data_IF_073326966475
#
_entry.id   IF_073326966475
#
_cell.length_a   1.000
_cell.length_b   1.000
_cell.length_c   1.000
_cell.angle_alpha   90.00
_cell.angle_beta   90.00
_cell.angle_gamma   90.00
#
_symmetry.space_group_name_H-M   'P 1'
#
loop_
_entity.id
_entity.type
_entity.pdbx_description
1 polymer ?
#
# COMPACT_ATOMS: atom_id res chain seq x y z
N UNK A 1 10.94 9.00 6.28
CA UNK A 1 10.39 8.31 5.19
C UNK A 1 10.63 9.00 3.81
N UNK A 2 10.41 9.64 3.70
CA UNK A 2 10.32 10.81 1.96
C UNK A 2 11.41 10.62 1.75
N UNK A 3 13.02 10.43 2.37
CA UNK A 3 13.98 10.07 1.27
C UNK A 3 14.11 8.70 0.46
N UNK A 4 13.60 7.85 1.21
CA UNK A 4 13.17 6.24 0.88
C UNK A 4 12.49 5.90 -0.33
N UNK A 5 11.07 6.55 -0.15
CA UNK A 5 10.33 7.20 -0.98
C UNK A 5 10.45 7.14 -2.79
N UNK A 6 11.26 8.14 -2.43
CA UNK A 6 12.24 9.10 -4.16
C UNK A 6 13.15 8.23 -5.04
N UNK A 7 13.73 7.41 -3.69
CA UNK A 7 14.94 6.41 -4.27
C UNK A 7 14.89 5.02 -4.66
N UNK A 8 13.50 4.34 -4.19
CA UNK A 8 12.83 2.81 -4.05
C UNK A 8 11.57 2.93 -5.52
N UNK A 9 11.23 3.98 -5.32
CA UNK A 9 10.28 4.34 -5.98
C UNK A 9 8.64 3.93 -5.04
N UNK A 10 7.43 4.48 -5.23
CA UNK A 10 6.60 4.09 -4.71
C UNK A 10 6.01 2.71 -4.64
N UNK A 11 5.79 2.36 -5.92
CA UNK A 11 5.39 0.70 -6.30
C UNK A 11 6.04 -0.53 -5.67
N UNK A 12 7.85 -0.11 -5.52
CA UNK A 12 8.38 -0.95 -5.43
C UNK A 12 8.26 -0.97 -3.78
N UNK A 13 8.56 0.16 -2.76
CA UNK A 13 7.84 0.18 -1.83
C UNK A 13 7.11 -0.43 -1.31
N UNK A 14 5.71 -0.27 -1.84
CA UNK A 14 4.14 -0.92 -0.97
C UNK A 14 4.96 -2.67 -1.54
N UNK A 15 5.26 -3.05 -2.70
CA UNK A 15 5.54 -4.45 -3.14
C UNK A 15 6.48 -5.05 -1.93
N UNK A 16 7.69 -4.59 -1.26
CA UNK A 16 8.38 -4.91 -0.35
C UNK A 16 7.97 -4.61 1.04
N UNK A 17 6.96 -3.93 1.41
CA UNK A 17 6.57 -3.46 3.02
C UNK A 17 5.30 -4.04 2.96
N UNK A 18 4.07 -4.47 2.05
CA UNK A 18 3.11 -5.18 1.76
C UNK A 18 3.18 -6.61 2.51
N UNK A 19 3.92 -7.45 1.61
CA UNK A 19 4.40 -8.97 2.64
C UNK A 19 5.20 -8.75 3.75
N UNK A 20 5.87 -7.99 3.99
CA UNK A 20 6.23 -7.48 5.67
C UNK A 20 4.63 -7.70 6.38
N UNK A 21 4.06 -6.83 6.18
CA UNK A 21 2.56 -5.95 7.18
C UNK A 21 1.77 -7.61 7.22
N UNK A 22 1.44 -8.38 6.46
CA UNK A 22 0.78 -9.85 5.72
C UNK A 22 1.91 -10.57 6.97
N UNK A 23 3.11 -10.99 6.59
CA UNK A 23 3.57 -11.59 7.53
C UNK A 23 3.65 -11.53 8.96
N UNK A 24 3.17 -10.12 9.30
CA UNK A 24 3.97 -9.47 10.83
C UNK A 24 2.00 -9.72 11.24
N UNK A 25 0.83 -9.39 10.46
CA UNK A 25 -0.42 -10.27 11.20
C UNK A 25 -0.52 -11.32 10.84
N UNK A 26 0.03 -11.92 10.14
CA UNK A 26 -0.29 -14.23 10.40
C UNK A 26 0.53 -14.41 11.59
N UNK A 27 1.76 -14.02 11.81
CA UNK A 27 2.73 -14.20 12.97
C UNK A 27 1.01 -13.59 13.85
N UNK A 28 0.57 -12.53 14.35
CA UNK A 28 -0.23 -12.02 15.24
C UNK A 28 -0.92 -13.01 15.49
N UNK A 29 -2.03 -13.69 14.59
CA UNK A 29 -3.16 -15.01 14.83
C UNK A 29 -2.05 -16.09 15.30
N UNK A 30 -1.01 -16.52 14.69
CA UNK A 30 -0.44 -17.60 15.42
C UNK A 30 -0.31 -17.31 16.90
N UNK A 31 0.00 -16.28 16.85
CA UNK A 31 0.23 -15.76 18.82
C UNK A 31 -1.20 -15.78 19.51
N UNK A 32 -1.76 -14.93 19.27
CA UNK A 32 -2.80 -15.31 19.74
C UNK A 32 -3.62 -16.28 20.03
N UNK A 33 -3.70 -17.79 19.23
CA UNK A 33 -4.26 -18.93 19.01
C UNK A 33 -3.35 -19.43 20.38
N UNK A 34 -2.30 -19.40 20.12
CA UNK A 34 -1.23 -19.85 21.83
C UNK A 34 -1.81 -19.36 22.94
N UNK A 35 -2.96 -18.61 23.15
CA UNK A 35 -2.93 -17.97 24.12
C UNK A 35 -1.70 -17.56 25.06
N UNK A 36 -0.88 -16.76 24.72
CA UNK A 36 -0.06 -16.82 25.95
C UNK A 36 0.05 -16.09 27.28
N UNK A 37 -0.03 -16.61 28.72
CA UNK A 37 0.15 -15.79 29.85
C UNK A 37 0.76 -14.49 29.08
N UNK A 38 -0.07 -13.61 30.40
CA UNK A 38 0.45 -12.16 30.74
C UNK A 38 1.85 -12.29 31.33
N UNK A 39 3.24 -11.60 30.80
CA UNK A 39 4.36 -11.77 30.99
C UNK A 39 5.29 -12.53 30.04
N UNK A 40 4.55 -13.58 29.91
CA UNK A 40 4.85 -14.68 29.05
C UNK A 40 6.49 -14.05 27.75
N UNK A 41 7.00 -15.34 27.26
CA UNK A 41 8.14 -14.66 25.80
C UNK A 41 6.86 -14.52 24.72
N UNK A 42 5.33 -14.94 24.76
CA UNK A 42 4.71 -15.16 23.54
C UNK A 42 3.86 -13.86 23.92
N UNK A 43 3.81 -13.33 24.71
CA UNK A 43 2.98 -12.01 25.30
C UNK A 43 4.42 -10.85 24.44
N UNK A 44 5.23 -10.89 24.39
CA UNK A 44 6.12 -9.68 23.96
C UNK A 44 6.67 -10.14 23.08
N UNK A 45 6.72 -11.70 22.16
CA UNK A 45 6.03 -11.47 20.58
C UNK A 45 4.81 -11.61 20.00
N UNK A 46 3.66 -11.08 20.77
CA UNK A 46 2.88 -10.47 20.35
C UNK A 46 3.06 -8.47 19.71
N UNK A 47 3.79 -8.06 20.85
CA UNK A 47 4.15 -6.76 20.89
C UNK A 47 5.05 -6.92 19.35
N UNK A 48 6.02 -7.39 19.47
CA UNK A 48 6.68 -7.29 18.66
C UNK A 48 6.60 -7.49 17.27
N UNK A 49 5.37 -8.35 16.96
CA UNK A 49 4.30 -8.70 15.80
C UNK A 49 3.62 -7.36 15.64
N UNK A 50 3.07 -6.67 16.26
CA UNK A 50 2.71 -5.45 16.30
C UNK A 50 3.18 -4.19 15.93
N UNK A 51 4.62 -4.18 16.44
CA UNK A 51 5.07 -3.52 16.17
C UNK A 51 5.94 -3.45 14.85
N UNK A 52 6.17 -4.75 14.38
CA UNK A 52 6.81 -5.01 12.90
C UNK A 52 5.28 -4.31 12.04
N UNK A 53 4.48 -4.78 12.10
CA UNK A 53 3.29 -4.16 10.90
C UNK A 53 2.76 -2.92 11.06
N UNK A 54 2.68 -2.26 12.79
CA UNK A 54 3.28 -0.20 12.39
C UNK A 54 4.05 -0.12 11.35
N UNK A 55 5.31 -0.85 11.75
CA UNK A 55 6.28 0.00 10.66
C UNK A 55 6.46 -0.56 9.20
N UNK A 56 5.92 -1.52 9.00
CA UNK A 56 5.88 -1.72 7.90
C UNK A 56 4.21 -0.85 6.89
N UNK A 57 3.39 -1.12 7.86
CA UNK A 57 2.27 0.02 7.34
C UNK A 57 2.10 0.97 7.36
N UNK A 58 2.92 1.52 8.26
CA UNK A 58 2.88 3.39 7.99
C UNK A 58 4.77 3.62 7.43
N UNK A 59 5.25 2.59 7.52
CA UNK A 59 6.36 3.18 6.83
C UNK A 59 6.35 2.93 5.04
N UNK A 60 5.52 2.11 4.23
CA UNK A 60 5.43 2.05 3.21
C UNK A 60 4.15 1.99 2.60
N UNK A 61 2.98 1.60 3.12
CA UNK A 61 1.58 1.58 2.37
C UNK A 61 1.20 2.52 2.62
N UNK A 62 0.77 3.28 3.81
CA UNK A 62 0.05 4.22 4.21
C UNK A 62 0.73 5.71 3.11
N UNK A 63 2.17 5.48 3.45
CA UNK A 63 2.85 7.02 2.54
C UNK A 63 2.93 6.92 1.33
N UNK A 64 2.73 5.61 0.95
CA UNK A 64 2.68 5.85 -0.79
C UNK A 64 0.92 5.78 -1.12
N UNK A 65 0.30 5.90 -0.43
CA UNK A 65 -1.24 5.51 -0.42
C UNK A 65 -1.60 7.06 -0.97
N UNK A 66 -1.06 7.73 0.33
CA UNK A 66 -1.36 9.47 0.10
C UNK A 66 -0.13 10.11 -1.15
N UNK A 67 0.65 9.70 -1.36
CA UNK A 67 1.75 9.97 -2.65
C UNK A 67 0.67 9.80 -3.35
N UNK A 68 0.33 8.52 -3.91
CA UNK A 68 -0.31 8.27 -5.11
C UNK A 68 -1.40 9.02 -5.47
N UNK A 69 -2.48 9.39 -4.38
CA UNK A 69 -3.66 9.74 -4.51
C UNK A 69 -3.29 11.56 -4.98
N UNK A 70 -2.22 12.09 -4.69
CA UNK A 70 -2.36 13.50 -4.94
C UNK A 70 -1.06 13.32 -6.27
N UNK A 71 -0.23 12.34 -6.81
CA UNK A 71 0.54 12.81 -7.56
C UNK A 71 -0.78 12.04 -9.33
N UNK A 72 -1.54 10.90 -8.95
CA UNK A 72 -2.33 10.70 -10.13
C UNK A 72 -3.21 10.88 -10.76
N UNK A 73 -3.94 12.92 -10.43
CA UNK A 73 -4.91 13.62 -10.64
C UNK A 73 -4.22 14.54 -11.55
N UNK A 74 -4.92 14.97 -12.40
CA UNK A 74 -4.66 16.34 -12.60
C UNK A 74 -4.80 17.62 -12.18
N UNK A 75 -3.59 18.69 -12.24
CA UNK A 75 -3.59 19.63 -11.32
C UNK A 75 -5.45 20.59 -11.69
N UNK A 76 -5.85 20.33 -12.74
CA UNK A 76 -6.80 20.94 -12.36
C UNK A 76 -8.40 20.24 -11.56
N UNK A 77 -8.20 18.78 -11.22
CA UNK A 77 -9.48 18.42 -10.66
C UNK A 77 -8.49 17.92 -9.19
N UNK A 78 -7.69 18.18 -8.62
CA UNK A 78 -6.47 17.45 -8.34
C UNK A 78 -7.23 17.87 -6.72
N UNK A 79 -8.02 18.96 -6.61
CA UNK A 79 -8.49 19.34 -5.10
C UNK A 79 -9.32 18.07 -4.56
N UNK A 80 -10.47 18.28 -5.58
CA UNK A 80 -11.93 17.41 -5.68
C UNK A 80 -10.76 16.33 -5.13
N UNK A 81 -10.21 15.52 -6.48
CA UNK A 81 -10.15 14.08 -6.44
C UNK A 81 -9.03 13.83 -5.19
N UNK A 82 -8.14 14.18 -4.88
CA UNK A 82 -7.94 14.52 -2.79
C UNK A 82 -8.72 14.84 -2.33
N UNK A 83 -9.46 14.68 -2.39
CA UNK A 83 -10.65 15.39 -1.42
C UNK A 83 -11.07 13.99 -1.12
N UNK A 84 -12.18 13.48 -2.39
CA UNK A 84 -12.93 12.11 -2.73
C UNK A 84 -11.83 11.14 -2.35
N UNK A 85 -10.59 10.83 -2.77
CA UNK A 85 -9.39 9.88 -1.87
C UNK A 85 -9.34 10.23 -0.31
N UNK A 86 -9.31 11.18 0.17
CA UNK A 86 -9.26 11.26 1.29
C UNK A 86 -10.55 10.56 2.38
N UNK A 87 -11.44 10.78 2.12
CA UNK A 87 -13.00 10.22 2.17
C UNK A 87 -12.79 8.81 2.03
N UNK A 88 -12.56 8.34 1.23
CA UNK A 88 -12.36 6.85 0.87
C UNK A 88 -11.43 6.19 1.53
N UNK A 89 -10.62 7.14 2.39
CA UNK A 89 -9.47 6.35 3.03
C UNK A 89 -9.55 6.28 4.74
N UNK A 90 -10.30 7.67 5.14
CA UNK A 90 -11.21 7.91 6.56
C UNK A 90 -12.30 6.89 6.42
N UNK A 91 -13.06 6.71 5.20
CA UNK A 91 -14.14 5.81 5.31
C UNK A 91 -13.58 4.15 5.31
N UNK A 92 -12.86 3.86 4.99
CA UNK A 92 -12.47 2.34 4.81
C UNK A 92 -11.52 2.41 6.29
N UNK A 93 -11.12 3.02 6.61
CA UNK A 93 -10.74 3.22 8.09
C UNK A 93 -11.26 2.91 8.93
N UNK A 94 -12.85 3.68 9.09
CA UNK A 94 -13.71 3.18 9.93
C UNK A 94 -14.73 2.19 9.68
N UNK A 95 -14.52 1.75 8.57
CA UNK A 95 -15.35 0.15 8.28
C UNK A 95 -13.99 -1.16 8.94
N UNK A 96 -13.02 -0.66 8.67
CA UNK A 96 -12.21 -1.27 9.32
C UNK A 96 -12.62 -1.38 11.18
N UNK A 97 -12.23 -0.29 11.57
CA UNK A 97 -12.02 0.05 12.72
C UNK A 97 -13.18 -0.85 13.75
N UNK A 98 -14.64 -0.51 12.79
CA UNK A 98 -16.18 -0.62 13.66
C UNK A 98 -16.46 -2.15 13.51
N UNK A 99 -15.79 -2.47 12.08
CA UNK A 99 -16.14 -4.20 12.40
C UNK A 99 -15.28 -5.34 12.93
N UNK A 100 -13.86 -4.58 13.22
CA UNK A 100 -12.31 -5.33 13.83
C UNK A 100 -12.88 -5.95 15.10
N UNK A 101 -13.63 -5.09 16.29
CA UNK A 101 -13.98 -5.47 17.81
C UNK A 101 -15.10 -6.87 17.10
N UNK A 102 -16.07 -6.07 16.57
CA UNK A 102 -17.23 -7.09 16.46
C UNK A 102 -16.59 -8.81 15.76
N UNK A 103 -15.61 -8.68 14.71
CA UNK A 103 -15.30 -9.55 14.04
C UNK A 103 -14.61 -10.79 15.17
N UNK A 104 -13.67 -9.68 15.98
CA UNK A 104 -12.56 -10.48 17.11
C UNK A 104 -13.42 -11.51 18.19
N UNK A 105 -14.87 -10.85 18.15
CA UNK A 105 -15.93 -11.32 19.40
C UNK A 105 -16.64 -12.57 18.47
N UNK A 106 -16.59 -12.56 17.20
CA UNK A 106 -17.77 -13.14 16.33
C UNK A 106 -17.00 -14.65 16.22
N UNK A 107 -15.52 -14.61 15.51
CA UNK A 107 -14.69 -14.98 15.62
C UNK A 107 -13.71 -15.61 15.54
N UNK A 108 -13.39 -15.00 16.84
CA UNK A 108 -11.79 -14.89 17.44
C UNK A 108 -10.95 -13.81 16.96
N UNK A 109 -9.44 -13.00 17.62
CA UNK A 109 -8.76 -12.70 17.51
C UNK A 109 -7.29 -13.51 16.39
N UNK A 110 -7.31 -14.47 16.43
CA UNK A 110 -6.28 -15.30 15.46
C UNK A 110 -7.04 -15.02 13.69
N UNK A 111 -8.21 -15.43 14.09
CA UNK A 111 -9.12 -15.51 12.27
C UNK A 111 -9.31 -14.34 11.62
N UNK A 112 -9.41 -13.18 12.93
CA UNK A 112 -9.30 -11.50 12.29
C UNK A 112 -8.30 -11.45 12.14
N UNK A 113 -6.94 -11.69 12.55
CA UNK A 113 -5.97 -11.26 12.30
C UNK A 113 -5.67 -12.13 11.14
N UNK A 114 -5.93 -13.24 10.37
CA UNK A 114 -5.34 -13.79 9.42
C UNK A 114 -6.88 -13.32 8.19
N UNK A 115 -7.87 -13.23 8.66
CA UNK A 115 -8.47 -11.94 7.62
C UNK A 115 -7.52 -10.97 6.77
N UNK A 116 -7.65 -10.11 8.28
CA UNK A 116 -6.78 -8.87 7.65
C UNK A 116 -5.23 -9.24 6.66
N UNK A 117 -4.83 -9.90 7.21
CA UNK A 117 -3.80 -10.45 6.39
C UNK A 117 -3.75 -10.99 4.75
N UNK A 118 -5.41 -11.48 4.52
CA UNK A 118 -5.55 -12.07 3.44
C UNK A 118 -5.87 -10.83 2.49
N UNK A 119 -6.57 -10.26 3.30
CA UNK A 119 -6.99 -8.56 2.42
C UNK A 119 -5.44 -7.74 2.22
N UNK A 120 -4.93 -7.91 3.19
CA UNK A 120 -3.55 -7.28 2.70
C UNK A 120 -2.83 -8.03 1.73
N UNK A 121 -2.62 -8.95 1.48
CA UNK A 121 -1.87 -9.96 0.24
C UNK A 121 -2.75 -9.38 -0.66
N UNK A 122 -4.06 -9.33 -0.46
CA UNK A 122 -4.86 -9.23 -2.13
C UNK A 122 -4.49 -7.64 -2.40
N UNK A 123 -4.22 -6.70 -1.44
CA UNK A 123 -3.94 -5.39 -1.82
C UNK A 123 -2.59 -5.79 -2.38
N UNK A 124 -1.67 -5.97 -1.93
CA UNK A 124 -0.30 -6.37 -2.67
C UNK A 124 -0.37 -7.05 -3.90
N UNK A 125 -1.20 -7.84 -4.22
CA UNK A 125 -1.64 -8.58 -5.69
C UNK A 125 -2.39 -7.35 -6.50
N UNK A 126 -3.31 -6.52 -5.87
CA UNK A 126 -3.82 -5.29 -6.86
C UNK A 126 -1.94 -4.27 -7.51
N UNK A 127 -1.66 -3.94 -6.15
CA UNK A 127 -0.51 -3.46 -6.64
C UNK A 127 0.08 -3.39 -7.62
N UNK A 128 0.62 -4.61 -7.29
CA UNK A 128 1.43 -5.69 -8.28
C UNK A 128 0.65 -5.29 -9.74
N UNK A 129 -0.63 -5.81 -10.02
CA UNK A 129 -1.10 -5.40 -11.31
C UNK A 129 -1.15 -4.08 -12.13
N UNK A 130 -1.76 -3.22 -11.25
CA UNK A 130 -2.52 -1.73 -11.39
C UNK A 130 -2.16 -0.58 -11.16
N UNK A 131 -1.26 -0.72 -10.08
CA UNK A 131 -0.56 0.46 -10.25
C UNK A 131 1.06 0.76 -10.51
N UNK A 132 0.97 2.09 -11.49
CA UNK A 132 1.99 2.08 -11.74
C UNK A 132 3.41 2.71 -10.60
N UNK A 133 4.40 2.40 -11.73
CA UNK A 133 5.65 3.09 -11.02
C UNK A 133 5.60 4.60 -11.06
N UNK A 134 5.33 5.80 -10.71
CA UNK A 134 5.23 7.21 -10.75
C UNK A 134 6.26 8.33 -10.22
N UNK A 135 7.61 7.02 -9.61
CA UNK A 135 8.87 7.82 -9.36
C UNK A 135 9.64 8.31 -10.75
N UNK A 136 10.04 9.81 -10.36
CA UNK A 136 11.09 9.87 -11.29
C UNK A 136 10.04 10.52 -12.80
N UNK A 137 8.72 10.88 -12.56
CA UNK A 137 7.85 11.21 -14.17
C UNK A 137 7.43 12.64 -13.43
N UNK A 138 7.36 13.46 -13.80
CA UNK A 138 6.93 15.17 -14.24
C UNK A 138 5.75 14.66 -13.75
N UNK A 139 4.97 15.39 -13.04
CA UNK A 139 3.17 15.66 -12.76
C UNK A 139 2.34 15.66 -14.43
N UNK A 140 3.08 16.38 -15.19
CA UNK A 140 2.65 16.65 -16.87
C UNK A 140 2.70 15.31 -17.26
N UNK A 141 3.69 14.83 -17.06
CA UNK A 141 3.93 13.08 -17.49
C UNK A 141 2.90 12.53 -17.28
N UNK A 142 3.07 12.31 -16.05
CA UNK A 142 1.57 11.51 -15.70
C UNK A 142 0.29 12.10 -16.24
N UNK A 143 -0.28 13.24 -16.45
CA UNK A 143 -1.51 13.11 -16.70
C UNK A 143 -1.07 12.69 -18.11
N UNK A 144 -0.14 13.54 -19.21
CA UNK A 144 -0.23 12.93 -20.38
C UNK A 144 -0.42 11.47 -20.36
N UNK A 145 0.70 10.73 -19.86
CA UNK A 145 0.26 9.39 -19.84
C UNK A 145 -0.91 8.56 -19.61
N UNK A 146 -2.01 8.85 -18.86
CA UNK A 146 -3.24 8.84 -18.12
C UNK A 146 -4.07 8.84 -19.53
N UNK A 147 -4.03 10.18 -19.96
CA UNK A 147 -5.30 10.93 -21.10
C UNK A 147 -4.54 9.77 -22.23
N UNK A 148 -3.69 9.49 -22.87
CA UNK A 148 -3.36 8.91 -23.71
C UNK A 148 -3.15 7.74 -23.85
N UNK A 149 -3.83 6.96 -22.64
CA UNK A 149 -3.90 5.13 -22.27
C UNK A 149 -2.45 4.41 -22.30
N UNK A 150 -1.07 5.69 -22.41
CA UNK A 150 0.10 4.81 -22.50
C UNK A 150 0.49 4.12 -21.73
N UNK A 151 -0.35 3.55 -20.34
CA UNK A 151 0.24 2.52 -19.27
C UNK A 151 1.09 1.46 -19.70
N UNK A 152 1.76 1.25 -20.05
CA UNK A 152 1.77 -0.32 -20.56
C UNK A 152 2.47 -1.19 -19.60
N UNK A 153 1.88 -2.11 -18.83
CA UNK A 153 2.38 -2.77 -18.08
C UNK A 153 3.28 -3.81 -18.26
N UNK A 154 4.66 -3.74 -17.98
CA UNK A 154 5.87 -4.62 -18.57
C UNK A 154 5.75 -5.08 -17.72
N UNK A 155 5.98 -6.24 -17.74
CA UNK A 155 6.40 -7.74 -16.59
C UNK A 155 6.76 -7.16 -15.11
N UNK A 156 5.86 -7.04 -14.60
CA UNK A 156 5.65 -6.44 -13.41
C UNK A 156 6.72 -4.93 -12.81
N UNK A 157 6.38 -3.88 -14.01
CA UNK A 157 7.35 -2.97 -13.86
C UNK A 157 6.42 -2.00 -14.61
N UNK A 158 5.54 -1.22 -14.49
CA UNK A 158 4.81 -0.16 -14.90
C UNK A 158 5.42 1.21 -14.73
N UNK A 159 5.83 1.23 -15.67
CA UNK A 159 6.54 2.78 -15.48
C UNK A 159 5.78 3.84 -16.68
N UNK A 160 5.61 4.87 -16.24
CA UNK A 160 5.42 5.69 -17.22
C UNK A 160 6.08 6.06 -17.90
N UNK A 161 6.01 5.56 -19.63
CA UNK A 161 7.42 6.00 -20.45
C UNK A 161 7.26 7.34 -20.73
N UNK A 162 8.56 8.12 -20.73
CA UNK A 162 8.57 9.73 -20.78
C UNK A 162 8.82 10.14 -22.07
N UNK A 163 7.83 11.01 -23.30
CA UNK A 163 7.96 10.85 -24.36
C UNK A 163 9.28 11.73 -25.08
N UNK A 164 10.27 11.85 -24.27
CA UNK A 164 11.36 12.46 -24.90
C UNK A 164 12.32 10.99 -24.86
N UNK A 165 12.48 9.68 -24.60
CA UNK A 165 12.75 8.78 -25.05
C UNK A 165 12.78 8.55 -26.87
N UNK A 166 11.44 8.30 -27.03
CA UNK A 166 11.19 8.28 -28.53
C UNK A 166 11.12 8.76 -29.38
N UNK A 167 11.33 10.17 -29.13
CA UNK A 167 11.96 11.43 -30.15
C UNK A 167 13.19 11.36 -30.42
N UNK A 168 13.70 11.14 -29.86
CA UNK A 168 15.48 11.24 -29.38
C UNK A 168 15.94 9.92 -30.08
N UNK A 169 15.11 8.50 -30.45
CA UNK A 169 15.36 7.54 -31.08
C UNK A 169 15.15 7.47 -32.22
N UNK A 170 13.63 8.22 -32.54
CA UNK A 170 13.21 8.36 -34.29
C UNK A 170 13.88 9.75 -34.63
N UNK A 171 15.02 10.19 -34.18
CA UNK A 171 15.53 11.28 -34.88
C UNK A 171 17.41 10.86 -35.33
N UNK A 172 17.19 9.56 -34.39
CA UNK A 172 18.89 8.90 -34.70
C UNK A 172 18.65 7.92 -36.05
#
# INVERSE_FOLDING_TARGET
GCMFVDRIGRRRLMLIMGPGAALSLVGLGVMFLSHPAPGSTGAYLIVVFLLLFMMFNSGGIQVCGWLLGAEMFPLSMRGQATSLHAATLWGADLLVTSTALSMAEAIGLSWTMWFYAFVNLASVIFVFFFVPETAGASLEDIEEALVEKRFRPTRGNTRIVQSEDEDVEAAA
#
